data_IF_613160882258
#
_entry.id   IF_613160882258
#
_cell.length_a   1.000
_cell.length_b   1.000
_cell.length_c   1.000
_cell.angle_alpha   90.00
_cell.angle_beta   90.00
_cell.angle_gamma   90.00
#
_symmetry.space_group_name_H-M   'P 1'
#
loop_
_entity.id
_entity.type
_entity.pdbx_description
1 polymer ?
#
# COMPACT_ATOMS: atom_id res chain seq x y z
N UNK A 1 -30.39 -53.97 18.56
CA UNK A 1 -30.69 -52.91 19.27
C UNK A 1 -29.46 -52.63 19.88
N UNK A 2 -28.98 -51.65 19.07
CA UNK A 2 -27.68 -50.86 19.98
C UNK A 2 -27.30 -49.09 19.48
N UNK A 3 -27.26 -48.47 19.78
CA UNK A 3 -27.27 -46.86 19.00
C UNK A 3 -26.32 -46.81 18.48
N UNK A 4 -26.07 -46.30 17.70
CA UNK A 4 -24.85 -45.67 17.03
C UNK A 4 -24.72 -44.28 16.57
N UNK A 5 -23.80 -43.33 17.52
CA UNK A 5 -23.96 -42.04 17.80
C UNK A 5 -22.97 -41.39 16.98
N UNK A 6 -23.52 -40.81 15.92
CA UNK A 6 -22.34 -40.12 15.03
C UNK A 6 -22.14 -39.05 15.75
N UNK A 7 -20.66 -38.85 15.81
CA UNK A 7 -20.44 -37.70 16.37
C UNK A 7 -20.28 -36.67 14.77
N UNK A 8 -20.71 -35.61 14.20
CA UNK A 8 -20.67 -34.55 13.42
C UNK A 8 -19.70 -33.63 14.52
N UNK A 9 -18.36 -33.83 14.23
CA UNK A 9 -17.37 -32.72 14.07
C UNK A 9 -17.41 -31.30 13.16
N UNK A 10 -18.14 -30.55 13.93
CA UNK A 10 -17.86 -29.35 13.29
C UNK A 10 -17.02 -28.55 12.92
N UNK A 11 -16.59 -28.97 11.98
CA UNK A 11 -15.18 -28.28 11.56
C UNK A 11 -15.93 -26.74 11.44
N UNK A 12 -15.81 -25.88 11.63
CA UNK A 12 -15.64 -24.44 11.33
C UNK A 12 -14.79 -23.72 10.29
N UNK A 13 -14.86 -23.94 9.35
CA UNK A 13 -13.19 -23.77 8.57
C UNK A 13 -14.56 -22.07 7.95
N UNK A 14 -13.42 -21.29 8.49
CA UNK A 14 -13.63 -19.59 8.20
C UNK A 14 -13.71 -19.69 6.77
N UNK A 15 -14.41 -19.22 6.09
CA UNK A 15 -14.50 -19.26 4.74
C UNK A 15 -13.57 -17.69 4.20
N UNK A 16 -12.68 -17.63 4.05
CA UNK A 16 -12.00 -16.09 3.31
C UNK A 16 -12.66 -16.34 2.06
N UNK A 17 -13.69 -15.80 1.73
CA UNK A 17 -14.33 -15.51 0.74
C UNK A 17 -12.94 -14.56 -0.37
N UNK A 18 -11.84 -15.33 -0.77
CA UNK A 18 -10.99 -14.88 -1.60
C UNK A 18 -11.64 -15.19 -3.19
N UNK A 19 -12.21 -13.96 -4.16
CA UNK A 19 -12.35 -14.06 -5.12
C UNK A 19 -10.94 -13.87 -6.06
N UNK A 20 -11.20 -15.36 -6.45
CA UNK A 20 -9.74 -15.72 -7.21
C UNK A 20 -10.73 -15.10 -9.15
N UNK A 21 -10.09 -14.56 -9.81
CA UNK A 21 -10.46 -14.17 -11.22
C UNK A 21 -9.64 -14.49 -11.75
N UNK A 22 -9.73 -16.04 -12.25
CA UNK A 22 -8.35 -16.47 -13.36
C UNK A 22 -9.12 -15.63 -14.88
N UNK A 23 -7.67 -15.04 -15.09
CA UNK A 23 -7.49 -14.79 -16.66
C UNK A 23 -6.29 -15.78 -17.20
N UNK A 24 -7.21 -16.53 -17.99
CA UNK A 24 -6.62 -17.27 -19.13
C UNK A 24 -6.00 -16.40 -20.35
N UNK A 25 -4.93 -15.61 -20.52
CA UNK A 25 -4.83 -15.11 -21.96
C UNK A 25 -3.12 -15.83 -21.86
N UNK A 26 -2.55 -16.08 -22.87
CA UNK A 26 -1.48 -16.61 -23.42
C UNK A 26 -0.13 -15.62 -23.06
N UNK A 27 -0.25 -15.24 -21.22
CA UNK A 27 1.07 -14.90 -20.72
C UNK A 27 0.74 -15.47 -19.09
N UNK A 28 1.86 -15.49 -18.63
CA UNK A 28 1.61 -15.84 -16.76
C UNK A 28 0.43 -15.65 -16.39
N UNK A 29 -0.13 -16.25 -16.23
CA UNK A 29 -1.44 -16.03 -15.25
C UNK A 29 -0.92 -15.58 -13.82
N UNK A 30 -2.08 -13.96 -13.79
CA UNK A 30 -1.87 -12.77 -12.73
C UNK A 30 -3.13 -13.68 -11.55
N UNK A 31 -2.52 -13.61 -10.30
CA UNK A 31 -3.33 -13.22 -9.06
C UNK A 31 -3.40 -12.06 -8.96
N UNK A 32 -4.68 -11.77 -8.56
CA UNK A 32 -4.69 -10.46 -7.53
C UNK A 32 -5.76 -10.53 -6.71
N UNK A 33 -5.72 -9.93 -5.67
CA UNK A 33 -6.04 -10.04 -4.13
C UNK A 33 -6.22 -9.04 -3.40
N UNK A 34 -7.39 -8.98 -2.97
CA UNK A 34 -8.20 -7.23 -2.01
C UNK A 34 -7.78 -8.26 -0.55
N UNK A 35 -7.29 -7.24 0.24
CA UNK A 35 -7.11 -7.90 1.46
C UNK A 35 -6.47 -7.15 2.47
N UNK A 36 -6.62 -7.30 3.87
CA UNK A 36 -5.62 -6.26 5.15
C UNK A 36 -4.99 -7.23 5.31
N UNK A 37 -3.78 -6.25 5.63
CA UNK A 37 -2.22 -6.82 6.21
C UNK A 37 -2.19 -6.52 7.87
N UNK A 38 -1.43 -6.93 8.31
CA UNK A 38 -1.34 -6.01 9.91
C UNK A 38 -0.24 -5.40 9.81
N UNK A 39 -0.42 -3.98 10.32
CA UNK A 39 0.12 -2.82 10.39
C UNK A 39 0.67 -2.59 11.98
N UNK A 40 1.12 -1.89 12.28
CA UNK A 40 1.42 -1.68 13.87
C UNK A 40 0.81 -1.14 14.49
N UNK A 41 -0.10 0.01 13.78
CA UNK A 41 -1.12 0.52 14.16
C UNK A 41 -2.79 0.05 14.39
N UNK A 42 -3.05 -0.82 13.23
CA UNK A 42 -3.95 -1.65 12.84
C UNK A 42 -3.73 -1.89 11.33
N UNK A 43 -4.98 -2.53 10.51
CA UNK A 43 -5.23 -3.34 9.97
C UNK A 43 -5.03 -2.04 8.46
N UNK A 44 -3.68 -2.72 6.96
CA UNK A 44 -3.68 -1.48 6.03
C UNK A 44 -4.02 -2.54 4.83
N UNK A 45 -5.23 -1.63 4.49
CA UNK A 45 -6.23 -2.06 3.32
C UNK A 45 -4.98 -2.49 2.47
N UNK A 46 -5.33 -3.13 1.16
CA UNK A 46 -3.59 -3.95 0.66
C UNK A 46 -4.27 -4.44 -1.13
N UNK A 47 -3.58 -4.39 -2.37
CA UNK A 47 -4.35 -5.27 -3.29
C UNK A 47 -2.93 -5.71 -3.71
N UNK A 48 -2.45 -7.23 -3.16
CA UNK A 48 -1.29 -7.95 -3.82
C UNK A 48 -1.78 -8.32 -5.59
N UNK A 49 -0.35 -8.53 -6.09
CA UNK A 49 -0.83 -8.85 -7.36
C UNK A 49 0.58 -9.48 -7.31
N UNK A 50 0.68 -11.33 -7.80
CA UNK A 50 1.45 -12.34 -8.20
C UNK A 50 1.42 -12.47 -9.17
N UNK A 51 2.54 -13.01 -9.45
CA UNK A 51 2.44 -14.53 -10.94
C UNK A 51 2.10 -15.87 -10.42
N UNK A 52 1.35 -16.56 -11.23
CA UNK A 52 0.87 -18.03 -10.51
C UNK A 52 1.98 -18.69 -10.54
N UNK A 53 2.16 -19.11 -9.30
CA UNK A 53 2.87 -20.31 -9.09
C UNK A 53 4.31 -19.92 -9.25
N UNK A 54 4.78 -18.51 -8.69
CA UNK A 54 6.03 -17.90 -8.61
C UNK A 54 6.68 -18.08 -6.97
N UNK A 55 7.36 -18.99 -6.73
CA UNK A 55 8.59 -18.65 -5.62
C UNK A 55 9.61 -18.03 -5.26
N UNK A 56 9.31 -17.40 -4.50
CA UNK A 56 10.89 -16.62 -3.96
C UNK A 56 11.14 -15.30 -5.09
N UNK A 57 9.83 -15.07 -5.67
CA UNK A 57 10.53 -13.88 -6.43
C UNK A 57 10.26 -12.79 -6.11
N UNK A 58 11.38 -11.50 -6.99
CA UNK A 58 11.28 -10.19 -6.70
C UNK A 58 10.01 -9.57 -6.27
N UNK A 59 9.74 -8.68 -5.45
CA UNK A 59 8.41 -8.14 -5.03
C UNK A 59 8.69 -6.61 -4.94
N UNK A 60 7.17 -5.53 -5.11
CA UNK A 60 7.39 -3.93 -5.32
C UNK A 60 6.27 -3.57 -4.19
N UNK A 61 6.76 -3.01 -3.44
CA UNK A 61 5.50 -2.21 -2.49
C UNK A 61 5.03 -0.79 -3.35
N UNK A 62 4.19 -0.69 -3.79
CA UNK A 62 3.47 0.43 -4.23
C UNK A 62 3.03 1.60 -3.48
N UNK A 63 2.97 2.44 -3.14
CA UNK A 63 3.09 4.18 -2.40
C UNK A 63 2.26 4.33 -3.16
N UNK A 64 1.20 5.23 -2.42
CA UNK A 64 0.02 6.86 -3.40
C UNK A 64 0.68 7.63 -3.03
N UNK A 65 0.35 9.02 -3.45
CA UNK A 65 0.07 10.22 -2.92
C UNK A 65 -0.43 10.69 -1.60
N UNK A 66 -0.54 11.92 -1.63
CA UNK A 66 -1.47 12.38 -0.67
C UNK A 66 -2.60 12.53 -1.26
N UNK A 67 -4.04 12.49 -0.27
CA UNK A 67 -5.26 12.15 -0.30
C UNK A 67 -5.58 11.04 -1.52
N UNK A 68 -4.82 9.97 -1.61
CA UNK A 68 -4.74 8.76 -2.34
C UNK A 68 -5.68 7.72 -2.04
N UNK A 69 -5.28 6.83 -3.02
CA UNK A 69 -5.35 5.19 -2.34
C UNK A 69 -4.56 4.42 -3.30
N UNK A 70 -4.83 2.75 -2.93
CA UNK A 70 -3.57 1.39 -3.50
C UNK A 70 -4.21 1.66 -4.54
N UNK A 71 -5.49 2.35 -4.80
CA UNK A 71 -5.52 2.03 -6.89
C UNK A 71 -4.68 3.18 -7.51
N UNK A 72 -4.03 4.10 -7.03
CA UNK A 72 -3.26 4.92 -7.51
C UNK A 72 -3.64 5.64 -8.72
N UNK A 73 -4.74 6.08 -8.80
CA UNK A 73 -6.02 6.98 -9.25
C UNK A 73 -5.94 6.25 -11.08
N UNK A 74 -5.95 4.88 -10.85
CA UNK A 74 -6.49 3.91 -11.90
C UNK A 74 -5.01 3.59 -12.47
N UNK A 75 -4.28 3.70 -12.13
CA UNK A 75 -2.73 3.50 -12.11
C UNK A 75 -1.65 2.15 -12.28
N UNK A 76 -2.47 1.72 -10.48
CA UNK A 76 -2.44 0.56 -9.58
C UNK A 76 -2.02 -0.76 -10.69
N UNK A 77 -3.31 -0.93 -11.25
CA UNK A 77 -3.84 -2.18 -11.90
C UNK A 77 -2.91 -2.66 -12.69
N UNK A 78 -2.96 -1.67 -14.32
CA UNK A 78 -2.15 -1.87 -14.76
C UNK A 78 -0.38 -1.89 -15.06
N UNK A 79 0.12 -1.94 -13.75
CA UNK A 79 1.44 -1.82 -13.42
C UNK A 79 1.31 -2.68 -12.72
N UNK A 80 0.80 -3.51 -11.69
CA UNK A 80 0.92 -4.56 -10.61
C UNK A 80 0.10 -5.40 -12.16
N UNK A 81 -0.12 -5.41 -12.98
CA UNK A 81 -0.32 -6.61 -13.77
C UNK A 81 0.80 -6.38 -14.65
N UNK A 82 1.73 -5.47 -15.35
CA UNK A 82 3.17 -5.48 -15.79
C UNK A 82 3.68 -6.54 -15.26
N UNK A 83 3.99 -5.80 -14.22
CA UNK A 83 5.13 -6.64 -12.86
C UNK A 83 4.45 -7.93 -13.08
N UNK A 84 3.66 -8.56 -12.53
CA UNK A 84 3.59 -9.99 -12.21
C UNK A 84 3.63 -10.70 -13.55
N UNK A 85 3.41 -10.00 -15.09
CA UNK A 85 3.81 -10.81 -16.09
C UNK A 85 5.20 -11.03 -16.16
N UNK A 86 6.01 -9.99 -15.89
CA UNK A 86 7.75 -10.17 -15.69
C UNK A 86 7.97 -10.49 -14.67
N UNK A 87 7.22 -11.97 -13.62
CA UNK A 87 7.46 -12.57 -12.52
C UNK A 87 7.77 -11.57 -11.24
N UNK A 88 7.36 -10.66 -11.59
CA UNK A 88 7.90 -9.54 -10.00
C UNK A 88 5.92 -9.73 -9.25
N UNK A 89 6.04 -9.71 -8.31
CA UNK A 89 4.80 -9.17 -7.04
C UNK A 89 5.24 -7.81 -6.72
N UNK A 90 3.48 -7.62 -6.64
CA UNK A 90 3.46 -6.15 -6.02
C UNK A 90 2.48 -5.98 -5.20
N UNK A 91 2.50 -5.23 -3.99
CA UNK A 91 1.40 -5.20 -3.23
C UNK A 91 1.28 -3.57 -3.16
N UNK A 92 0.22 -2.83 -3.30
CA UNK A 92 -0.13 -1.48 -3.25
C UNK A 92 -1.18 -1.17 -1.84
N UNK A 93 -0.60 -0.45 -1.36
CA UNK A 93 -1.36 -0.32 0.00
C UNK A 93 -2.09 1.45 0.46
N UNK A 94 -2.72 1.19 1.10
CA UNK A 94 -3.73 2.35 1.90
C UNK A 94 -2.95 2.84 3.11
N UNK A 95 -2.02 3.80 2.97
CA UNK A 95 -1.19 4.34 3.88
C UNK A 95 -2.35 4.43 4.97
N UNK A 96 -1.56 4.92 6.18
CA UNK A 96 -3.07 5.16 7.43
C UNK A 96 -3.77 6.57 7.23
N UNK A 97 -4.75 6.59 7.42
CA UNK A 97 -5.68 7.79 7.52
C UNK A 97 -5.89 8.27 5.75
N UNK A 98 -5.97 7.26 4.78
CA UNK A 98 -5.79 7.45 3.26
C UNK A 98 -6.92 6.40 2.94
N UNK A 99 -7.47 6.41 1.71
CA UNK A 99 -8.45 5.34 0.96
C UNK A 99 -9.03 4.68 2.12
N UNK A 100 -8.96 3.14 2.09
CA UNK A 100 -10.03 2.22 2.90
C UNK A 100 -9.44 2.53 4.77
N UNK A 101 -8.35 3.01 4.55
CA UNK A 101 -7.87 3.17 6.32
C UNK A 101 -8.64 3.72 7.28
N UNK A 102 -8.81 2.93 8.11
CA UNK A 102 -10.29 3.29 9.54
C UNK A 102 -9.47 4.34 10.63
N UNK A 103 -8.18 4.80 10.24
CA UNK A 103 -7.53 5.45 11.13
C UNK A 103 -7.93 6.94 10.36
N UNK A 104 -8.34 8.11 11.38
CA UNK A 104 -8.29 9.52 11.07
C UNK A 104 -7.59 9.76 10.21
N UNK A 105 -7.64 11.08 8.90
CA UNK A 105 -6.75 11.58 8.39
C UNK A 105 -5.64 12.07 9.53
N UNK A 106 -5.62 12.35 10.54
CA UNK A 106 -4.21 13.25 11.58
C UNK A 106 -3.51 11.78 11.51
N UNK A 107 -3.37 10.66 10.84
CA UNK A 107 -2.53 9.73 11.10
C UNK A 107 -1.68 10.30 9.92
N UNK A 108 -1.95 10.46 8.80
CA UNK A 108 -1.47 10.24 7.63
C UNK A 108 -0.20 11.01 7.76
N UNK A 109 1.04 10.70 8.17
CA UNK A 109 2.56 11.18 8.56
C UNK A 109 3.47 10.17 8.18
N UNK A 110 4.51 11.40 8.17
CA UNK A 110 6.06 10.28 7.45
C UNK A 110 6.13 9.25 7.92
N UNK A 111 5.95 9.49 9.80
CA UNK A 111 6.49 8.06 10.51
C UNK A 111 5.30 6.50 10.16
N UNK A 112 3.94 7.25 10.03
CA UNK A 112 2.84 5.89 9.90
C UNK A 112 3.62 5.81 8.42
N UNK A 113 3.54 6.41 7.28
CA UNK A 113 3.80 6.35 6.14
C UNK A 113 5.12 4.88 6.20
N UNK A 114 6.14 5.38 6.83
CA UNK A 114 7.55 4.47 7.09
C UNK A 114 6.81 3.00 7.85
N UNK A 115 6.13 3.01 8.30
CA UNK A 115 5.72 2.38 9.51
C UNK A 115 4.93 1.40 8.96
N UNK A 116 3.66 2.03 7.67
CA UNK A 116 3.37 1.00 6.86
C UNK A 116 4.34 0.65 5.78
N UNK A 117 5.08 0.89 4.96
CA UNK A 117 5.72 0.03 4.02
C UNK A 117 6.43 -0.91 4.86
N UNK A 118 6.73 -0.74 6.05
CA UNK A 118 7.76 -2.03 6.63
C UNK A 118 7.00 -2.98 6.98
N UNK A 119 5.45 -2.73 7.15
CA UNK A 119 4.33 -3.74 7.33
C UNK A 119 4.66 -4.85 5.85
N UNK A 120 4.03 -3.25 4.78
CA UNK A 120 4.06 -4.32 3.53
C UNK A 120 5.09 -4.98 3.31
N UNK A 121 6.22 -4.98 3.24
CA UNK A 121 7.60 -5.28 2.91
C UNK A 121 7.78 -6.41 3.87
N UNK A 122 7.89 -6.45 5.31
CA UNK A 122 7.24 -7.89 6.00
C UNK A 122 6.24 -8.73 5.32
N UNK A 123 4.86 -8.65 4.70
CA UNK A 123 4.49 -9.74 4.42
C UNK A 123 4.33 -9.94 3.50
N UNK A 124 4.97 -8.90 2.38
CA UNK A 124 5.70 -9.51 0.95
C UNK A 124 6.65 -11.05 1.60
N UNK A 125 7.56 -10.66 2.54
CA UNK A 125 8.93 -11.46 2.63
C UNK A 125 8.28 -12.86 3.64
N UNK A 126 7.71 -12.43 4.41
CA UNK A 126 7.36 -13.89 5.53
C UNK A 126 5.95 -14.65 5.37
N UNK A 127 5.38 -13.88 4.35
CA UNK A 127 3.70 -14.43 4.22
C UNK A 127 3.67 -14.74 2.70
N UNK A 128 4.00 -14.00 1.46
CA UNK A 128 3.67 -13.96 0.68
C UNK A 128 4.80 -15.07 -0.05
N UNK A 129 5.88 -15.17 0.27
CA UNK A 129 7.37 -15.59 0.17
C UNK A 129 8.39 -14.82 -1.03
N UNK A 130 8.06 -13.89 -1.47
CA UNK A 130 8.84 -12.86 -1.90
C UNK A 130 10.43 -13.06 -0.91
N UNK A 131 11.34 -12.81 -2.34
CA UNK A 131 13.12 -13.26 -1.66
C UNK A 131 13.51 -11.72 -1.09
N UNK A 132 13.45 -11.58 -0.16
CA UNK A 132 13.93 -10.43 0.87
C UNK A 132 15.16 -9.49 0.21
N UNK A 133 15.99 -10.56 -0.69
CA UNK A 133 17.15 -9.76 -1.61
C UNK A 133 16.62 -8.99 -2.70
N UNK A 134 15.32 -8.78 -3.25
CA UNK A 134 15.02 -8.53 -4.44
C UNK A 134 13.97 -7.61 -4.23
N UNK A 135 13.54 -6.79 -3.14
CA UNK A 135 12.47 -5.93 -2.36
C UNK A 135 12.65 -4.43 -3.30
N UNK A 136 11.85 -3.97 -4.20
CA UNK A 136 12.09 -2.88 -4.77
C UNK A 136 10.88 -1.56 -3.83
N UNK A 137 10.83 -0.73 -4.24
CA UNK A 137 9.82 0.38 -4.10
C UNK A 137 8.97 1.35 -4.90
N UNK A 138 7.98 1.64 -5.36
CA UNK A 138 7.37 2.51 -5.96
C UNK A 138 6.47 3.61 -5.36
N UNK A 139 6.66 4.90 -5.63
CA UNK A 139 6.28 6.02 -5.00
C UNK A 139 5.67 7.07 -5.87
N UNK A 140 4.44 7.60 -5.78
CA UNK A 140 4.22 8.78 -6.84
C UNK A 140 3.80 9.72 -5.75
N UNK A 141 4.07 10.74 -6.11
CA UNK A 141 4.21 12.52 -4.84
C UNK A 141 4.39 12.03 -3.64
N UNK A 142 3.72 12.15 -2.53
CA UNK A 142 3.93 12.00 -1.50
C UNK A 142 4.56 10.66 -0.94
N UNK A 143 3.67 9.92 -1.57
CA UNK A 143 4.37 8.03 -1.67
C UNK A 143 5.88 8.24 -2.25
N UNK A 144 5.83 9.09 -3.07
CA UNK A 144 7.22 9.11 -3.32
C UNK A 144 8.75 9.68 -2.66
N UNK A 145 7.89 10.46 -1.99
CA UNK A 145 8.58 11.44 -0.91
C UNK A 145 9.22 10.04 0.49
N UNK A 146 7.80 9.73 0.39
CA UNK A 146 7.89 8.29 1.86
C UNK A 146 9.26 7.20 1.15
N UNK A 147 8.94 6.61 0.05
CA UNK A 147 9.64 6.14 -0.44
C UNK A 147 11.21 6.59 -0.14
N UNK A 148 11.57 7.50 -0.73
CA UNK A 148 13.07 8.36 -0.78
C UNK A 148 13.52 8.56 0.72
N UNK A 149 13.04 8.92 1.76
CA UNK A 149 13.08 8.92 3.07
C UNK A 149 13.29 7.34 3.63
N UNK A 150 12.54 6.56 3.21
CA UNK A 150 12.47 5.31 3.89
C UNK A 150 13.91 4.30 2.71
N UNK A 151 14.34 4.73 2.23
CA UNK A 151 15.66 3.97 1.18
C UNK A 151 16.98 3.40 2.53
N UNK A 152 16.62 2.30 2.00
CA UNK A 152 17.71 1.00 3.26
C UNK A 152 18.59 0.44 2.26
N UNK A 153 20.00 0.36 2.39
CA UNK A 153 20.51 -1.20 1.47
C UNK A 153 20.04 -2.35 1.17
N UNK A 154 18.83 -2.41 2.30
CA UNK A 154 17.84 -3.69 1.97
C UNK A 154 17.03 -3.43 0.75
N UNK A 155 17.08 -2.46 0.10
CA UNK A 155 16.00 -2.31 -1.41
C UNK A 155 16.98 -2.07 -2.20
N UNK A 156 16.95 -3.21 -3.22
CA UNK A 156 17.36 -2.96 -4.19
C UNK A 156 17.03 -2.44 -5.13
N UNK A 157 15.50 -1.98 -5.30
CA UNK A 157 15.47 -0.41 -6.42
C UNK A 157 14.06 0.00 -5.90
N UNK A 158 14.13 1.52 -6.54
CA UNK A 158 13.09 2.45 -6.38
C UNK A 158 12.61 3.21 -7.78
N UNK A 159 11.44 3.12 -7.67
CA UNK A 159 11.22 4.07 -8.72
C UNK A 159 10.35 5.25 -8.47
N UNK A 160 10.75 6.30 -8.21
CA UNK A 160 10.11 7.61 -8.13
C UNK A 160 9.05 7.91 -9.03
N UNK A 161 8.17 8.57 -9.10
CA UNK A 161 7.04 9.03 -10.06
C UNK A 161 6.41 10.35 -9.25
N UNK A 162 7.16 11.42 -9.92
CA UNK A 162 6.89 12.79 -9.38
C UNK A 162 7.02 12.76 -8.22
N UNK A 163 7.68 12.73 -7.36
CA UNK A 163 8.24 12.48 -5.63
C UNK A 163 7.55 14.08 -4.82
N UNK A 164 7.33 14.30 -3.95
CA UNK A 164 7.40 15.61 -3.70
C UNK A 164 8.41 15.54 -2.87
N UNK A 165 9.10 17.01 -3.00
CA UNK A 165 10.53 17.10 -2.56
C UNK A 165 10.23 18.47 -2.13
N UNK A 166 9.02 19.35 -1.45
CA UNK A 166 9.10 20.38 -1.29
C UNK A 166 8.39 20.24 0.42
N UNK A 167 8.82 20.99 1.26
CA UNK A 167 9.00 20.70 2.58
C UNK A 167 8.33 22.48 3.37
N UNK A 168 7.81 21.93 4.10
CA UNK A 168 7.33 23.22 4.91
C UNK A 168 6.05 24.47 4.32
N UNK A 169 6.19 25.59 4.08
CA UNK A 169 5.24 26.55 3.39
C UNK A 169 5.32 25.94 1.73
N UNK A 170 6.72 25.47 1.45
CA UNK A 170 6.92 25.60 -0.09
C UNK A 170 5.92 23.81 -0.66
N UNK A 171 5.82 23.07 0.28
CA UNK A 171 4.76 22.05 -0.24
C UNK A 171 3.70 22.07 0.00
N UNK A 172 3.03 23.97 0.42
CA UNK A 172 1.69 24.09 0.28
C UNK A 172 1.36 24.65 -0.83
N UNK A 173 2.34 25.18 -1.92
CA UNK A 173 2.12 25.84 -3.00
C UNK A 173 0.58 25.31 -4.26
N UNK A 174 0.74 23.97 -4.14
CA UNK A 174 -0.53 23.35 -4.75
C UNK A 174 -2.00 23.43 -4.22
N UNK A 175 -2.13 23.95 -2.74
CA UNK A 175 -3.12 24.78 -2.39
C UNK A 175 -3.27 25.96 -2.01
N UNK A 176 -2.16 26.68 -1.91
CA UNK A 176 -2.37 28.30 -2.50
C UNK A 176 -0.93 29.20 -2.95
N UNK A 177 -0.79 29.66 -4.22
CA UNK A 177 0.12 29.88 -4.88
C UNK A 177 0.70 31.27 -4.41
N UNK A 178 0.33 31.92 -3.14
CA UNK A 178 0.70 32.92 -2.27
C UNK A 178 1.19 33.05 -1.15
N UNK A 179 2.49 33.58 -0.98
CA UNK A 179 3.24 33.38 0.66
C UNK A 179 2.10 33.09 1.17
N UNK A 180 1.54 34.50 1.29
CA UNK A 180 0.59 34.57 2.73
C UNK A 180 -0.38 33.49 2.69
N UNK A 181 -1.12 33.34 1.51
CA UNK A 181 -2.12 32.12 1.61
C UNK A 181 -1.76 30.98 2.35
N UNK A 182 -0.40 30.47 1.87
CA UNK A 182 0.03 28.95 2.57
C UNK A 182 0.78 29.50 4.18
N UNK A 183 1.25 30.50 4.52
CA UNK A 183 1.67 30.98 6.35
C UNK A 183 0.25 30.68 6.32
N UNK A 184 -1.03 31.43 6.24
CA UNK A 184 -2.18 31.27 6.72
C UNK A 184 -2.90 29.71 6.95
N UNK A 185 -2.70 28.97 5.67
CA UNK A 185 -2.80 27.55 5.94
C UNK A 185 -1.66 26.92 6.65
N UNK A 186 -0.54 27.00 6.86
CA UNK A 186 0.20 26.55 7.82
C UNK A 186 0.18 26.30 9.31
N UNK A 187 -0.54 28.27 9.77
CA UNK A 187 -0.88 28.65 10.97
C UNK A 187 -2.07 27.91 11.30
N UNK A 188 -3.04 28.00 10.68
CA UNK A 188 -4.77 27.43 10.79
C UNK A 188 -3.93 25.78 11.41
N UNK A 189 -3.33 24.88 10.67
CA UNK A 189 -2.95 23.51 10.65
C UNK A 189 -2.41 23.14 12.29
N UNK A 190 -1.74 24.30 12.36
CA UNK A 190 -0.72 24.21 13.80
C UNK A 190 -1.20 24.58 15.13
N UNK A 191 -2.55 25.83 14.52
CA UNK A 191 -3.35 25.93 15.87
C UNK A 191 -4.83 24.83 16.13
N UNK A 192 -5.17 24.33 15.15
CA UNK A 192 -6.45 23.65 14.75
C UNK A 192 -6.34 21.67 15.01
N UNK A 193 -4.86 21.87 14.84
CA UNK A 193 -4.49 20.43 14.87
C UNK A 193 -4.75 19.77 13.30
N UNK A 194 -5.54 20.44 12.54
CA UNK A 194 -5.64 19.72 11.81
C UNK A 194 -5.28 20.33 10.29
N UNK A 195 -5.36 20.25 8.91
CA UNK A 195 -5.60 20.98 7.88
C UNK A 195 -6.62 21.02 7.05
N UNK A 196 -7.25 22.31 7.14
CA UNK A 196 -8.25 22.37 6.40
C UNK A 196 -7.59 23.03 5.06
N UNK A 197 -8.16 21.84 3.87
CA UNK A 197 -8.21 22.59 2.54
C UNK A 197 -9.30 23.49 2.18
N UNK A 198 -9.14 24.06 1.39
CA UNK A 198 -9.87 25.26 0.54
C UNK A 198 -10.61 24.36 -0.73
N UNK A 199 -12.32 24.61 -0.09
CA UNK A 199 -12.92 23.71 -0.22
C UNK A 199 -13.52 24.12 -2.49
#
# INVERSE_FOLDING_TARGET
MKHLRSFFAVLLAAAVCAAVVLFSGCGASVQVQQLTIPGERGSIHATLTTPANAENMPAVVICHGFTGSRQLDGHAKPLAKTLAQHGIASIAIDFAGSGESEEPFTAYTPASMRDDITSAITYLTDTVGADPERIGLLGHSMGGRAVSVYLKDSIKAAALWAPADNTGLDGLEFLDHSAEGRQAIYDGAIQNGVLDLPT
#
